data_IF_944673409941
#
_entry.id   IF_944673409941
#
_cell.length_a   1.000
_cell.length_b   1.000
_cell.length_c   1.000
_cell.angle_alpha   90.00
_cell.angle_beta   90.00
_cell.angle_gamma   90.00
#
_symmetry.space_group_name_H-M   'P 1'
#
loop_
_entity.id
_entity.type
_entity.pdbx_description
1 polymer ?
#
# COMPACT_ATOMS: atom_id res chain seq x y z
N UNK A 1 -42.60 -19.54 -16.06
CA UNK A 1 -41.70 -20.38 -16.11
C UNK A 1 -40.56 -19.18 -16.23
N UNK A 2 -40.54 -18.50 -16.62
CA UNK A 2 -39.83 -16.74 -16.96
C UNK A 2 -39.80 -16.15 -15.72
N UNK A 3 -40.65 -15.50 -14.79
CA UNK A 3 -40.39 -14.63 -13.55
C UNK A 3 -39.63 -15.73 -12.29
N UNK A 4 -39.02 -16.88 -12.13
CA UNK A 4 -38.70 -18.13 -11.37
C UNK A 4 -37.03 -17.74 -12.19
N UNK A 5 -36.91 -18.03 -13.49
CA UNK A 5 -35.94 -17.83 -13.70
C UNK A 5 -34.66 -15.80 -13.37
N UNK A 6 -36.23 -15.01 -13.90
CA UNK A 6 -35.71 -13.49 -13.77
C UNK A 6 -35.21 -13.00 -11.64
N UNK A 7 -35.99 -14.44 -11.60
CA UNK A 7 -35.64 -14.05 -9.52
C UNK A 7 -34.53 -14.92 -9.55
N UNK A 8 -33.86 -15.88 -10.04
CA UNK A 8 -32.68 -16.38 -9.98
C UNK A 8 -31.75 -15.78 -10.27
N UNK A 9 -31.97 -15.11 -11.55
CA UNK A 9 -30.58 -13.97 -11.90
C UNK A 9 -30.64 -12.83 -10.92
N UNK A 10 -31.49 -12.40 -10.78
CA UNK A 10 -31.44 -10.92 -9.23
C UNK A 10 -30.36 -11.51 -8.26
N UNK A 11 -31.15 -12.81 -7.78
CA UNK A 11 -30.55 -12.76 -6.74
C UNK A 11 -28.89 -13.75 -7.12
N UNK A 12 -28.41 -13.78 -7.69
CA UNK A 12 -27.28 -14.40 -8.26
C UNK A 12 -26.68 -12.77 -8.88
N UNK A 13 -27.02 -11.86 -8.85
CA UNK A 13 -26.02 -10.57 -9.17
C UNK A 13 -25.95 -10.14 -8.13
N UNK A 14 -27.21 -10.07 -7.31
CA UNK A 14 -27.02 -9.63 -5.31
C UNK A 14 -25.82 -10.17 -5.00
N UNK A 15 -25.36 -11.28 -5.35
CA UNK A 15 -24.52 -12.30 -4.37
C UNK A 15 -23.04 -11.78 -4.84
N UNK A 16 -22.76 -11.14 -6.39
CA UNK A 16 -21.93 -10.72 -6.54
C UNK A 16 -21.25 -9.59 -6.27
N UNK A 17 -22.32 -8.31 -5.67
CA UNK A 17 -21.76 -7.22 -5.31
C UNK A 17 -21.72 -7.47 -3.80
N UNK A 18 -21.20 -8.56 -3.18
CA UNK A 18 -20.76 -8.56 -1.70
C UNK A 18 -19.20 -8.28 -2.12
N UNK A 19 -19.15 -7.02 -2.33
CA UNK A 19 -17.19 -6.39 -2.00
C UNK A 19 -16.60 -7.16 -1.00
N UNK A 20 -15.33 -7.94 -1.34
CA UNK A 20 -14.24 -8.50 -0.23
C UNK A 20 -14.31 -7.38 0.19
N UNK A 21 -14.70 -7.30 1.30
CA UNK A 21 -14.20 -6.04 2.34
C UNK A 21 -13.08 -7.62 3.04
N UNK A 22 -12.15 -7.11 2.62
CA UNK A 22 -10.83 -8.38 2.86
C UNK A 22 -10.73 -7.70 4.96
N UNK A 23 -10.75 -8.80 5.53
CA UNK A 23 -10.89 -8.86 6.72
C UNK A 23 -9.92 -8.06 7.24
N UNK A 24 -9.35 -6.75 7.85
CA UNK A 24 -7.89 -6.38 7.77
C UNK A 24 -6.89 -7.05 8.95
N UNK A 25 -5.88 -7.65 9.22
CA UNK A 25 -5.02 -7.76 9.68
C UNK A 25 -4.06 -7.45 10.19
N UNK A 26 -3.88 -6.93 11.58
CA UNK A 26 -2.10 -6.15 11.86
C UNK A 26 -1.25 -7.74 12.50
N UNK A 27 -0.08 -7.03 11.87
CA UNK A 27 1.04 -8.36 12.14
C UNK A 27 1.63 -7.66 13.04
N UNK A 28 2.47 -8.33 14.19
CA UNK A 28 3.65 -7.40 14.70
C UNK A 28 4.78 -6.74 14.18
N UNK A 29 5.06 -5.39 14.27
CA UNK A 29 5.31 -4.51 13.77
C UNK A 29 4.77 -3.53 12.82
N UNK A 30 3.19 -4.00 12.68
CA UNK A 30 2.69 -3.03 12.26
C UNK A 30 1.96 -2.01 13.68
N UNK A 31 1.13 -0.75 13.00
CA UNK A 31 0.89 -0.10 14.19
C UNK A 31 -0.33 0.33 14.10
N UNK A 32 -0.92 1.20 15.64
CA UNK A 32 -2.23 2.06 15.32
C UNK A 32 -2.04 3.47 15.69
N UNK A 33 -2.64 3.92 14.69
CA UNK A 33 -2.34 5.73 15.11
C UNK A 33 -3.67 6.13 15.72
N UNK A 34 -3.25 6.62 16.63
CA UNK A 34 -4.28 7.02 17.58
C UNK A 34 -4.18 8.79 17.57
N UNK A 35 -5.71 9.11 17.69
CA UNK A 35 -5.71 11.18 17.49
C UNK A 35 -6.66 11.26 18.15
N UNK A 36 -6.73 11.99 19.40
CA UNK A 36 -7.86 13.13 20.13
C UNK A 36 -8.05 14.03 19.38
N UNK A 37 -9.14 14.30 19.12
CA UNK A 37 -9.43 16.07 18.55
C UNK A 37 -9.66 16.73 19.46
N UNK A 38 -10.35 16.64 21.07
CA UNK A 38 -10.75 17.37 22.06
C UNK A 38 -10.29 17.27 22.87
N UNK A 39 -8.57 15.93 23.43
CA UNK A 39 -8.01 16.39 24.25
C UNK A 39 -6.54 16.54 24.15
N UNK A 40 -5.52 17.52 25.02
CA UNK A 40 -4.50 18.00 24.71
C UNK A 40 -3.69 16.83 24.95
N UNK A 41 -2.77 15.98 24.10
CA UNK A 41 -1.58 15.80 23.90
C UNK A 41 -0.85 14.52 24.12
N UNK A 42 -0.86 14.23 25.03
CA UNK A 42 0.09 13.01 25.68
C UNK A 42 -0.29 11.51 25.03
N UNK A 43 -1.28 11.44 24.56
CA UNK A 43 -2.19 10.11 24.09
C UNK A 43 -2.29 10.13 22.91
N UNK A 44 -2.27 10.67 21.84
CA UNK A 44 -2.15 10.63 20.42
C UNK A 44 -0.70 10.38 20.15
N UNK A 45 -0.78 9.67 18.91
CA UNK A 45 0.76 8.99 18.28
C UNK A 45 0.48 7.68 17.57
N UNK A 46 1.54 6.93 17.27
CA UNK A 46 1.35 6.12 16.74
C UNK A 46 2.28 4.79 17.70
N UNK A 47 1.75 3.61 18.24
CA UNK A 47 2.09 3.02 18.42
C UNK A 47 2.38 1.37 17.93
N UNK A 48 2.98 0.70 18.17
CA UNK A 48 3.45 -0.55 17.25
C UNK A 48 3.16 -1.83 18.41
N UNK A 49 2.55 -2.87 17.87
CA UNK A 49 2.31 -4.30 17.64
C UNK A 49 3.65 -4.92 18.42
N UNK A 50 4.39 -5.36 19.31
CA UNK A 50 5.05 -5.70 19.88
C UNK A 50 5.06 -7.30 18.98
N UNK A 51 6.46 -8.24 19.11
CA UNK A 51 6.47 -9.57 18.34
C UNK A 51 5.73 -10.43 19.20
N UNK A 52 5.22 -10.22 20.19
CA UNK A 52 4.10 -11.16 20.64
C UNK A 52 2.83 -10.90 20.77
N UNK A 53 2.52 -10.08 19.87
CA UNK A 53 1.07 -9.42 19.04
C UNK A 53 0.14 -8.77 20.18
N UNK A 54 1.06 -8.30 21.36
CA UNK A 54 0.62 -7.26 22.25
C UNK A 54 0.60 -5.78 21.48
N UNK A 55 -0.67 -4.99 21.25
CA UNK A 55 -0.45 -3.58 21.81
C UNK A 55 -0.78 -3.02 23.06
N UNK A 56 0.30 -2.10 23.48
CA UNK A 56 0.49 -1.32 24.78
C UNK A 56 0.16 -0.17 24.07
N UNK A 57 -1.28 0.27 24.15
CA UNK A 57 -1.55 2.37 24.70
C UNK A 57 -1.71 2.52 26.52
N UNK A 58 -1.57 4.34 26.33
CA UNK A 58 -1.51 4.48 27.12
C UNK A 58 -2.66 4.72 27.66
N UNK A 59 -2.99 4.81 29.26
CA UNK A 59 -4.30 4.32 30.22
C UNK A 59 -5.21 3.37 29.87
N UNK A 60 -5.42 2.73 28.55
CA UNK A 60 -6.16 1.92 28.08
C UNK A 60 -5.62 0.49 27.99
N UNK A 61 -4.15 0.74 28.77
CA UNK A 61 -3.86 -1.07 28.72
C UNK A 61 -3.15 -1.63 27.80
N UNK A 62 -3.01 -3.12 27.83
CA UNK A 62 -2.57 -4.19 26.47
C UNK A 62 -3.92 -4.90 25.79
N UNK A 63 -3.52 -4.44 24.69
CA UNK A 63 -4.93 -4.90 23.63
C UNK A 63 -3.61 -6.34 23.00
N UNK A 64 -4.28 -7.53 22.87
CA UNK A 64 -4.29 -8.97 22.14
C UNK A 64 -4.70 -8.30 20.88
N UNK A 65 -3.44 -8.62 19.90
CA UNK A 65 -4.15 -7.94 18.04
C UNK A 65 -4.09 -9.67 18.34
N UNK A 66 -3.27 -10.64 17.94
CA UNK A 66 -3.35 -12.11 17.27
C UNK A 66 -5.05 -12.54 17.28
N UNK A 67 -4.75 -12.93 15.90
CA UNK A 67 -5.44 -13.49 15.10
C UNK A 67 -7.28 -12.59 15.17
N UNK A 68 -6.89 -11.73 15.51
CA UNK A 68 -8.11 -10.30 15.35
C UNK A 68 -7.94 -9.51 14.17
N UNK A 69 -9.33 -9.18 13.82
CA UNK A 69 -9.47 -8.29 12.70
C UNK A 69 -9.12 -6.82 13.10
N UNK A 70 -8.57 -6.02 12.29
CA UNK A 70 -8.20 -4.32 12.64
C UNK A 70 -9.55 -4.17 13.58
N UNK A 71 -11.00 -4.14 12.81
CA UNK A 71 -12.25 -3.70 13.25
C UNK A 71 -12.52 -4.06 14.63
N UNK A 72 -11.99 -5.25 15.27
CA UNK A 72 -12.25 -5.71 15.95
C UNK A 72 -11.39 -5.09 17.15
N UNK A 73 -10.00 -4.55 17.07
CA UNK A 73 -8.95 -3.96 17.78
C UNK A 73 -9.58 -2.49 18.12
N UNK A 74 -9.86 -2.30 16.87
CA UNK A 74 -10.50 -0.86 16.96
C UNK A 74 -11.62 -0.44 17.46
N UNK A 75 -12.45 -1.37 17.53
CA UNK A 75 -13.76 -1.19 18.44
C UNK A 75 -13.21 -1.44 20.17
N UNK A 76 -12.78 -2.55 20.30
CA UNK A 76 -11.66 -2.74 22.01
C UNK A 76 -11.08 -1.42 22.15
N UNK A 77 -10.65 -0.67 21.00
CA UNK A 77 -9.53 0.53 22.07
C UNK A 77 -10.52 1.49 22.04
N UNK A 78 -11.83 2.00 21.14
CA UNK A 78 -13.00 2.88 21.12
C UNK A 78 -13.57 2.94 22.42
N UNK A 79 -14.19 1.62 22.85
CA UNK A 79 -14.86 0.87 23.97
C UNK A 79 -13.53 1.30 25.61
N UNK A 80 -12.75 1.24 25.26
CA UNK A 80 -11.50 1.62 26.39
C UNK A 80 -11.66 3.06 26.99
N UNK A 81 -11.61 3.51 25.74
CA UNK A 81 -11.05 5.26 25.80
C UNK A 81 -12.47 5.97 26.23
N UNK A 82 -13.70 5.28 26.08
CA UNK A 82 -15.08 5.82 25.73
C UNK A 82 -15.24 5.76 27.64
N UNK A 83 -14.80 4.32 28.04
CA UNK A 83 -14.95 4.32 29.38
C UNK A 83 -13.47 5.28 30.63
N UNK A 84 -12.64 5.48 30.03
CA UNK A 84 -12.25 6.90 30.34
C UNK A 84 -12.16 8.13 30.11
N UNK A 85 -12.45 8.33 29.31
CA UNK A 85 -12.78 9.89 28.80
C UNK A 85 -14.48 10.00 28.68
N UNK A 86 -15.06 11.07 28.71
CA UNK A 86 -16.13 11.36 28.43
C UNK A 86 -16.52 11.43 26.98
N UNK A 87 -17.36 10.23 26.08
CA UNK A 87 -17.09 10.57 24.74
C UNK A 87 -16.22 11.59 24.13
N UNK A 88 -14.76 10.76 23.78
CA UNK A 88 -13.56 11.19 23.33
C UNK A 88 -14.13 11.48 22.05
N UNK A 89 -13.42 12.28 20.77
CA UNK A 89 -13.70 12.67 19.67
C UNK A 89 -12.50 11.90 19.29
N UNK A 90 -11.86 10.25 19.06
CA UNK A 90 -11.39 9.69 18.87
C UNK A 90 -10.77 9.37 17.49
N UNK A 91 -9.94 9.07 16.07
CA UNK A 91 -9.93 8.64 15.45
C UNK A 91 -8.90 7.50 15.23
N UNK A 92 -8.83 6.47 15.11
CA UNK A 92 -8.12 5.13 14.95
C UNK A 92 -8.26 4.32 13.49
N UNK A 93 -6.72 4.48 13.43
CA UNK A 93 -6.26 4.61 11.62
C UNK A 93 -5.55 2.95 12.14
N UNK A 94 -5.27 2.16 11.26
CA UNK A 94 -3.95 1.14 10.87
C UNK A 94 -2.55 1.76 10.62
N UNK A 95 -1.73 1.37 11.12
CA UNK A 95 -0.28 1.29 10.38
C UNK A 95 -0.13 0.42 9.90
N UNK A 96 0.27 0.25 8.69
CA UNK A 96 0.69 -0.83 7.77
C UNK A 96 2.27 -0.60 7.07
N UNK A 97 3.14 -1.14 8.18
CA UNK A 97 4.60 -1.50 7.32
C UNK A 97 4.99 -2.24 6.46
N UNK A 98 5.15 -1.49 5.47
CA UNK A 98 5.87 -1.32 3.84
C UNK A 98 7.07 -1.05 3.87
N UNK A 99 7.53 -1.43 2.59
CA UNK A 99 8.89 -1.63 2.04
C UNK A 99 8.86 -0.73 0.64
N UNK A 100 9.90 0.40 0.73
CA UNK A 100 9.50 0.90 -0.67
C UNK A 100 11.35 0.70 -1.68
N UNK A 101 10.78 0.23 -2.31
CA UNK A 101 12.32 -0.36 -3.20
C UNK A 101 12.76 0.60 -4.59
N UNK A 102 13.63 0.17 -5.45
CA UNK A 102 14.20 0.38 -6.40
C UNK A 102 14.51 1.99 -6.45
N UNK A 103 14.00 2.47 -7.63
CA UNK A 103 14.34 3.76 -7.86
C UNK A 103 13.72 5.20 -7.43
N UNK A 104 13.99 5.26 -6.01
CA UNK A 104 13.56 6.24 -4.81
C UNK A 104 14.55 6.59 -4.30
N UNK A 105 15.03 8.06 -3.33
CA UNK A 105 15.99 8.54 -3.03
C UNK A 105 16.23 7.87 -1.59
N UNK A 106 14.96 7.19 -1.10
CA UNK A 106 15.61 6.70 0.34
C UNK A 106 14.40 5.78 0.61
N UNK A 107 15.26 4.04 -0.26
CA UNK A 107 14.58 2.88 -0.07
C UNK A 107 14.79 2.39 1.61
N UNK A 108 13.32 2.15 2.03
CA UNK A 108 13.40 1.68 3.58
C UNK A 108 12.29 1.12 3.99
N UNK A 109 12.05 0.90 5.00
CA UNK A 109 10.58 0.77 5.83
C UNK A 109 9.59 1.95 5.67
N UNK A 110 8.28 1.90 5.94
CA UNK A 110 7.87 2.94 6.02
C UNK A 110 6.67 2.55 6.41
N UNK A 111 5.78 3.37 7.52
CA UNK A 111 4.40 3.24 7.96
C UNK A 111 3.17 4.06 8.14
N UNK A 112 2.66 3.60 6.61
CA UNK A 112 1.47 4.17 5.94
C UNK A 112 0.11 4.03 7.08
N UNK A 113 -0.98 5.11 6.61
CA UNK A 113 -1.89 4.58 6.33
C UNK A 113 -3.11 3.76 5.46
N UNK A 114 -4.06 3.43 5.83
CA UNK A 114 -5.13 2.63 4.95
C UNK A 114 -5.56 4.21 3.53
N UNK A 115 -5.46 5.45 4.66
CA UNK A 115 -6.04 5.98 3.74
C UNK A 115 -5.21 7.24 2.90
N UNK A 116 -4.11 6.59 2.91
CA UNK A 116 -2.67 7.57 2.34
C UNK A 116 -2.98 7.52 0.83
N UNK A 117 -2.72 8.24 -0.09
CA UNK A 117 -2.50 8.26 -1.39
C UNK A 117 -0.70 7.69 -2.07
N UNK A 118 -1.19 6.84 -2.97
CA UNK A 118 0.16 6.54 -3.28
C UNK A 118 1.03 6.77 -3.70
N UNK A 119 1.10 8.70 -4.40
CA UNK A 119 1.69 9.98 -4.42
C UNK A 119 2.42 10.27 -3.17
N UNK A 120 1.72 10.16 -2.04
CA UNK A 120 1.87 10.27 -0.86
C UNK A 120 2.84 9.45 0.15
N UNK A 121 2.59 8.20 -0.44
CA UNK A 121 3.73 7.18 0.35
C UNK A 121 5.01 6.83 -0.71
N UNK A 122 4.73 7.42 -1.65
CA UNK A 122 6.24 7.88 -2.63
C UNK A 122 7.12 8.72 -1.76
N UNK A 123 6.20 9.72 -1.88
CA UNK A 123 6.68 10.82 -0.83
C UNK A 123 7.44 10.80 -0.08
N UNK A 124 6.70 9.80 1.05
CA UNK A 124 7.85 9.61 2.25
C UNK A 124 8.70 9.19 1.93
N UNK A 125 8.97 8.45 1.06
CA UNK A 125 11.01 8.36 0.62
C UNK A 125 11.30 9.44 -0.44
N UNK A 126 11.06 10.50 -0.22
CA UNK A 126 11.52 11.32 -0.95
C UNK A 126 10.91 11.47 -2.28
N UNK A 127 10.45 10.77 -2.82
CA UNK A 127 9.88 11.09 -4.42
C UNK A 127 10.94 9.71 -5.02
N UNK A 128 10.38 9.53 -6.76
CA UNK A 128 11.19 8.97 -7.17
C UNK A 128 12.58 9.62 -8.08
N UNK A 129 13.35 8.81 -8.55
CA UNK A 129 14.46 9.58 -8.86
C UNK A 129 14.19 9.32 -10.26
N UNK A 130 14.94 10.42 -10.87
CA UNK A 130 14.96 10.28 -12.95
C UNK A 130 15.31 9.25 -13.46
N UNK A 131 15.41 8.20 -13.37
CA UNK A 131 15.87 7.06 -13.58
C UNK A 131 14.94 6.04 -13.66
N UNK A 132 13.85 5.97 -12.65
CA UNK A 132 12.64 5.67 -12.55
C UNK A 132 11.62 5.18 -13.83
N UNK A 133 11.02 4.37 -13.44
CA UNK A 133 9.96 3.28 -14.33
C UNK A 133 9.17 3.43 -13.70
N UNK A 134 8.20 4.36 -13.69
CA UNK A 134 6.77 4.66 -13.33
C UNK A 134 5.53 3.46 -13.67
N UNK A 135 5.56 3.20 -15.05
CA UNK A 135 4.62 2.24 -15.76
C UNK A 135 4.95 1.02 -15.18
N UNK A 136 6.31 0.74 -15.16
CA UNK A 136 6.38 -0.77 -14.61
C UNK A 136 6.45 -0.81 -13.34
N UNK A 137 6.04 0.32 -12.16
CA UNK A 137 5.89 0.21 -10.66
C UNK A 137 4.81 -1.34 -10.31
N UNK A 138 5.26 -1.78 -9.07
CA UNK A 138 4.41 -3.09 -8.86
C UNK A 138 4.91 -3.06 -7.22
N UNK A 139 3.34 -3.94 -6.98
CA UNK A 139 3.57 -4.30 -5.32
C UNK A 139 4.10 -5.67 -5.40
N UNK A 140 5.35 -6.36 -4.45
CA UNK A 140 5.43 -7.61 -4.46
C UNK A 140 4.69 -7.98 -2.59
N UNK A 141 3.83 -9.00 -3.02
CA UNK A 141 3.78 -9.72 -1.94
C UNK A 141 3.87 -10.90 -1.60
N UNK A 142 4.49 -11.51 -0.22
CA UNK A 142 5.30 -12.74 -0.80
C UNK A 142 6.44 -12.97 -2.30
N UNK A 143 5.59 -14.03 -2.85
CA UNK A 143 5.98 -14.19 -3.83
C UNK A 143 5.23 -14.21 -5.06
N UNK A 144 4.17 -12.59 -4.93
CA UNK A 144 3.61 -12.32 -5.81
C UNK A 144 3.69 -10.81 -6.64
N UNK A 145 3.94 -10.48 -8.02
CA UNK A 145 3.86 -9.23 -8.50
C UNK A 145 2.33 -8.85 -8.77
N UNK A 146 1.91 -7.86 -8.15
CA UNK A 146 0.53 -6.81 -8.43
C UNK A 146 1.20 -5.96 -9.03
N UNK A 147 0.59 -5.83 -10.28
CA UNK A 147 0.77 -4.52 -11.30
C UNK A 147 0.28 -3.38 -10.90
N UNK A 148 0.21 -2.41 -10.85
CA UNK A 148 -0.18 -1.14 -10.24
C UNK A 148 -0.21 -0.28 -11.95
N UNK A 149 -1.90 0.18 -11.89
CA UNK A 149 -2.18 1.05 -12.99
C UNK A 149 -1.65 2.50 -12.47
N UNK A 150 -0.53 3.41 -12.51
CA UNK A 150 -0.26 4.30 -12.19
C UNK A 150 -0.95 5.07 -12.80
N UNK A 151 -1.67 5.19 -14.38
CA UNK A 151 -2.61 6.38 -14.75
C UNK A 151 -3.46 6.45 -13.93
N UNK A 152 -4.14 5.50 -13.90
CA UNK A 152 -5.79 5.28 -12.68
C UNK A 152 -5.06 6.24 -11.70
N UNK A 153 -3.91 5.53 -10.65
CA UNK A 153 -4.03 5.64 -9.77
C UNK A 153 -3.74 7.19 -9.23
N UNK A 154 -2.88 7.77 -10.20
CA UNK A 154 -2.91 9.01 -10.24
C UNK A 154 -3.67 10.27 -10.34
N UNK A 155 -4.51 9.83 -11.63
CA UNK A 155 -6.04 10.25 -11.68
C UNK A 155 -6.74 10.75 -10.86
N UNK A 156 -7.02 9.49 -10.24
CA UNK A 156 -8.39 8.94 -9.47
C UNK A 156 -8.03 9.53 -8.02
N UNK A 157 -6.98 9.27 -7.32
CA UNK A 157 -6.20 10.36 -6.25
C UNK A 157 -6.43 8.49 -5.26
N UNK A 158 -6.03 7.75 -5.70
CA UNK A 158 -6.45 6.09 -5.53
C UNK A 158 -5.78 5.71 -3.87
N UNK A 159 -5.88 6.12 -3.03
CA UNK A 159 -5.18 5.34 -1.67
C UNK A 159 -5.25 3.91 -1.12
N UNK A 160 -4.04 3.65 -0.17
CA UNK A 160 -3.68 2.37 0.10
C UNK A 160 -4.95 1.48 0.18
N UNK A 161 -5.75 1.71 0.56
CA UNK A 161 -7.26 0.64 0.31
C UNK A 161 -7.79 0.51 -0.71
N UNK A 162 -7.41 1.68 -1.35
CA UNK A 162 -7.96 1.39 -2.65
C UNK A 162 -7.04 0.47 -3.34
N UNK A 163 -5.55 0.33 -3.72
CA UNK A 163 -4.93 0.02 -4.34
C UNK A 163 -5.06 -1.75 -3.91
N UNK A 164 -5.60 -2.06 -2.62
CA UNK A 164 -5.63 -3.42 -1.91
C UNK A 164 -4.19 -3.49 -0.96
N UNK A 165 -3.46 -2.14 -0.82
CA UNK A 165 -2.11 -2.39 -0.03
C UNK A 165 -2.15 -3.28 1.01
N UNK A 166 -1.52 -4.08 1.32
CA UNK A 166 -1.22 -4.47 3.03
C UNK A 166 0.19 -4.67 3.52
N UNK A 167 -0.37 -4.67 4.90
CA UNK A 167 1.16 -5.11 6.18
C UNK A 167 2.18 -5.67 5.21
N UNK A 168 3.53 -5.65 5.28
CA UNK A 168 4.40 -6.55 4.54
C UNK A 168 4.73 -6.62 3.28
N UNK A 169 4.10 -5.34 2.46
CA UNK A 169 3.87 -5.52 1.08
C UNK A 169 5.02 -4.68 0.68
N UNK A 170 5.43 -5.08 -0.70
CA UNK A 170 6.88 -4.17 -1.03
C UNK A 170 6.18 -3.29 -2.60
N UNK A 171 6.42 -2.07 -2.13
CA UNK A 171 6.18 -1.12 -3.65
C UNK A 171 8.23 -1.33 -4.17
N UNK A 172 7.63 -1.35 -5.22
CA UNK A 172 9.19 -1.96 -5.86
C UNK A 172 9.01 -0.89 -7.52
N UNK A 173 10.05 0.05 -7.71
CA UNK A 173 10.04 1.36 -8.73
C UNK A 173 11.08 0.36 -9.03
N UNK A 174 10.60 -0.09 -10.21
CA UNK A 174 12.14 -0.45 -10.85
C UNK A 174 13.02 0.37 -11.66
N UNK A 175 13.95 0.60 -12.27
CA UNK A 175 14.94 1.46 -13.27
C UNK A 175 14.39 1.71 -14.60
N UNK A 176 13.93 2.73 -15.37
CA UNK A 176 13.98 2.62 -16.61
C UNK A 176 15.16 2.14 -17.46
N UNK A 177 14.31 1.59 -18.92
CA UNK A 177 15.41 0.63 -19.57
C UNK A 177 16.21 2.18 -20.41
N UNK A 178 15.57 2.98 -20.54
CA UNK A 178 16.26 4.27 -20.72
C UNK A 178 17.38 4.89 -20.24
N UNK A 179 17.32 4.56 -18.64
CA UNK A 179 17.98 5.20 -18.18
C UNK A 179 19.06 4.46 -17.91
N UNK A 180 19.89 3.97 -18.72
CA UNK A 180 21.48 3.08 -18.81
C UNK A 180 21.94 3.24 -19.91
N UNK A 181 22.66 4.77 -20.04
CA UNK A 181 23.64 4.53 -21.04
C UNK A 181 24.21 3.09 -21.75
N UNK A 182 24.58 2.38 -20.86
CA UNK A 182 25.31 1.49 -21.39
C UNK A 182 25.48 0.75 -22.72
N UNK A 183 23.28 0.49 -22.09
CA UNK A 183 22.83 -0.21 -23.23
C UNK A 183 22.37 0.08 -24.31
N UNK A 184 22.66 1.27 -24.53
CA UNK A 184 22.54 2.38 -25.97
C UNK A 184 23.68 1.81 -26.56
N UNK A 185 24.98 2.39 -26.00
CA UNK A 185 26.03 1.94 -26.81
C UNK A 185 26.66 1.19 -27.57
N UNK A 186 25.87 -0.52 -27.40
CA UNK A 186 26.27 -0.99 -27.87
C UNK A 186 25.07 -1.65 -29.26
N UNK A 187 24.25 -0.83 -28.88
CA UNK A 187 23.04 -0.99 -29.54
C UNK A 187 23.40 -0.37 -30.90
N UNK A 188 24.12 1.70 -30.70
CA UNK A 188 24.21 1.99 -31.44
C UNK A 188 25.59 1.54 -32.38
N UNK A 189 26.24 0.94 -31.77
CA UNK A 189 27.58 0.06 -32.55
C UNK A 189 27.17 -0.92 -33.27
N UNK A 190 26.20 -1.85 -32.56
CA UNK A 190 25.17 -2.74 -33.52
C UNK A 190 24.92 -1.99 -34.89
N UNK A 191 24.30 -0.99 -34.52
CA UNK A 191 23.35 -0.63 -36.14
C UNK A 191 24.88 0.26 -36.49
N UNK A 192 25.66 0.44 -36.38
CA UNK A 192 26.94 1.71 -37.03
C UNK A 192 27.17 0.13 -37.67
N UNK A 193 27.71 -1.23 -37.40
CA UNK A 193 28.41 -2.17 -38.09
C UNK A 193 27.19 -2.60 -39.13
N UNK A 194 25.80 -2.54 -38.71
CA UNK A 194 25.15 -2.96 -39.82
C UNK A 194 24.99 -2.47 -41.01
N UNK A 195 24.79 -0.92 -41.06
CA UNK A 195 24.97 0.19 -41.85
C UNK A 195 26.01 0.09 -42.80
N UNK A 196 27.52 0.02 -42.15
CA UNK A 196 28.82 -0.15 -43.15
C UNK A 196 28.45 -1.54 -43.68
N UNK A 197 28.34 -2.38 -42.99
CA UNK A 197 28.02 -3.82 -44.26
C UNK A 197 27.04 -3.60 -45.13
N UNK A 198 26.24 -3.11 -44.83
CA UNK A 198 24.74 -2.79 -46.05
C UNK A 198 25.58 -2.09 -47.12
N UNK A 199 26.47 -0.76 -46.49
CA UNK A 199 26.75 0.46 -47.66
C UNK A 199 28.13 -0.35 -48.52
N UNK A 200 29.17 -1.70 -48.03
CA UNK A 200 29.41 -2.37 -48.51
C UNK A 200 29.21 -3.45 -49.67
N UNK A 201 27.86 -3.67 -49.43
CA UNK A 201 27.55 -4.56 -50.35
C UNK A 201 26.46 -4.19 -50.93
N UNK A 202 26.51 -2.59 -51.20
CA UNK A 202 25.14 -1.70 -51.68
C UNK A 202 26.24 -1.04 -53.28
N UNK A 203 27.33 -1.00 -52.78
CA UNK A 203 28.97 -0.22 -53.75
C UNK A 203 29.58 -1.64 -54.70
#
# INVERSE_FOLDING_TARGET
MLKKIIFFYFITTILVLTGNISAQKLNPGDGVRIAFLDITDLISGDYFIQPDGKLQLPYAGIFNTKDKEFAMIKSEIVFRYDSLYKNPELTVLSLYRINIHGEVRNPGFYYVTEIEKLTGIIALAGGYTSDADLDGMFVLREDEEIELDIESITTEGNTAADIGLKSGDQIVIPRSFWADPARFTWMISLLAVILTAVALVVN
#
